data_IF_081423418743
#
_entry.id   IF_081423418743
#
_cell.length_a   1.000
_cell.length_b   1.000
_cell.length_c   1.000
_cell.angle_alpha   90.00
_cell.angle_beta   90.00
_cell.angle_gamma   90.00
#
_symmetry.space_group_name_H-M   'P 1'
#
loop_
_entity.id
_entity.type
_entity.pdbx_description
1 polymer ?
#
# COMPACT_ATOMS: atom_id res chain seq x y z
N UNK A 1 -26.18 -9.39 22.62
CA UNK A 1 -25.12 -9.15 22.77
C UNK A 1 -24.90 -8.56 22.10
N UNK A 2 -23.47 -7.01 22.19
CA UNK A 2 -23.06 -6.23 20.87
C UNK A 2 -22.16 -6.88 20.31
N UNK A 3 -22.36 -6.93 19.04
CA UNK A 3 -21.24 -7.68 18.03
C UNK A 3 -19.52 -7.28 18.44
N UNK A 4 -18.43 -7.98 18.45
CA UNK A 4 -17.35 -7.80 18.35
C UNK A 4 -17.18 -6.57 17.33
N UNK A 5 -16.09 -6.08 17.49
CA UNK A 5 -15.33 -4.83 16.61
C UNK A 5 -14.94 -5.60 15.61
N UNK A 6 -14.75 -6.82 15.20
CA UNK A 6 -14.26 -7.77 14.11
C UNK A 6 -14.97 -7.53 13.28
N UNK A 7 -16.60 -7.72 13.56
CA UNK A 7 -17.69 -8.46 12.98
C UNK A 7 -17.83 -6.80 12.50
N UNK A 8 -17.96 -5.75 12.76
CA UNK A 8 -18.00 -4.77 11.55
C UNK A 8 -17.75 -4.63 10.75
N UNK A 9 -16.56 -5.34 10.32
CA UNK A 9 -15.77 -5.63 8.23
C UNK A 9 -15.91 -6.18 7.90
N UNK A 10 -15.86 -6.35 6.92
CA UNK A 10 -15.54 -7.69 5.55
C UNK A 10 -14.46 -8.82 6.07
N UNK A 11 -14.80 -9.86 5.26
CA UNK A 11 -13.81 -11.10 5.24
C UNK A 11 -12.45 -10.75 4.13
N UNK A 12 -11.12 -10.64 5.13
CA UNK A 12 -10.02 -10.23 4.35
C UNK A 12 -9.69 -10.73 3.14
N UNK A 13 -9.59 -9.77 2.09
CA UNK A 13 -9.95 -10.35 0.22
C UNK A 13 -8.55 -11.63 -0.19
N UNK A 14 -7.17 -11.09 0.77
CA UNK A 14 -5.99 -11.98 -0.26
C UNK A 14 -6.67 -13.19 0.57
N UNK A 15 -7.17 -13.78 1.95
CA UNK A 15 -7.92 -14.92 2.22
C UNK A 15 -8.90 -15.05 2.05
N UNK A 16 -9.64 -14.54 1.27
CA UNK A 16 -10.88 -14.93 0.25
C UNK A 16 -10.49 -15.36 -0.91
N UNK A 17 -9.38 -15.03 -1.89
CA UNK A 17 -9.00 -15.47 -2.60
C UNK A 17 -8.15 -16.77 -2.97
N UNK A 18 -7.33 -16.86 -1.44
CA UNK A 18 -6.50 -18.43 -0.79
C UNK A 18 -8.41 -19.27 -1.02
N UNK A 19 -9.45 -19.46 -0.80
CA UNK A 19 -10.35 -20.17 -0.54
C UNK A 19 -10.72 -20.86 -1.42
N UNK A 20 -10.95 -19.32 -2.80
CA UNK A 20 -10.92 -19.88 -4.37
C UNK A 20 -9.77 -20.64 -4.77
N UNK A 21 -8.75 -21.17 -4.39
CA UNK A 21 -7.66 -22.02 -4.87
C UNK A 21 -7.57 -23.41 -3.81
N UNK A 22 -8.37 -23.37 -2.63
CA UNK A 22 -8.63 -24.43 -1.77
C UNK A 22 -9.26 -25.83 -2.57
N UNK A 23 -7.85 -26.61 -2.67
CA UNK A 23 -8.35 -28.13 -3.21
C UNK A 23 -8.29 -28.32 -4.56
N UNK A 24 -8.06 -27.25 -5.64
CA UNK A 24 -7.75 -27.18 -6.76
C UNK A 24 -6.71 -27.69 -7.16
N UNK A 25 -5.96 -28.38 -7.99
CA UNK A 25 -5.16 -28.62 -8.88
C UNK A 25 -4.82 -27.93 -9.96
N UNK A 26 -3.71 -27.44 -10.24
CA UNK A 26 -3.03 -26.70 -11.51
C UNK A 26 -2.12 -27.20 -11.97
N UNK A 27 -2.81 -28.06 -13.54
CA UNK A 27 -1.55 -28.97 -14.15
C UNK A 27 -0.53 -28.21 -14.06
N UNK A 28 1.22 -29.05 -13.76
CA UNK A 28 2.26 -28.32 -13.99
C UNK A 28 2.13 -27.76 -15.64
N UNK A 29 1.62 -27.84 -17.30
CA UNK A 29 1.75 -27.48 -18.01
C UNK A 29 1.10 -26.20 -17.99
N UNK A 30 0.09 -25.85 -17.36
CA UNK A 30 -0.77 -24.61 -16.82
C UNK A 30 -1.24 -24.40 -15.42
N UNK A 31 0.11 -23.46 -15.00
CA UNK A 31 0.35 -23.26 -13.44
C UNK A 31 -0.65 -22.18 -13.26
N UNK A 32 -1.22 -22.26 -11.92
CA UNK A 32 -1.80 -21.27 -11.35
C UNK A 32 -0.99 -19.79 -11.87
N UNK A 33 -1.32 -18.78 -12.15
CA UNK A 33 -1.17 -17.36 -12.51
C UNK A 33 -1.75 -16.36 -11.00
N UNK A 34 -1.22 -16.53 -10.33
CA UNK A 34 -1.52 -15.42 -9.01
C UNK A 34 -0.94 -14.04 -8.96
N UNK A 35 -2.03 -13.40 -9.23
CA UNK A 35 -1.78 -12.00 -9.16
C UNK A 35 -2.76 -10.82 -8.23
N UNK A 36 -2.69 -11.84 -7.44
CA UNK A 36 -3.92 -10.94 -6.07
C UNK A 36 -3.13 -10.51 -5.26
N UNK A 37 -2.23 -11.24 -4.90
CA UNK A 37 -1.45 -10.25 -3.70
C UNK A 37 0.12 -9.65 -4.17
N UNK A 38 0.06 -7.89 -4.35
CA UNK A 38 1.32 -7.41 -4.46
C UNK A 38 2.44 -7.34 -3.32
N UNK A 39 2.91 -8.59 -3.26
CA UNK A 39 4.09 -9.19 -2.91
C UNK A 39 5.43 -9.49 -3.65
N UNK A 40 6.50 -9.32 -3.31
CA UNK A 40 7.48 -9.41 -4.24
C UNK A 40 8.00 -11.44 -4.05
N UNK A 41 8.27 -12.23 -5.15
CA UNK A 41 7.88 -13.48 -5.14
C UNK A 41 9.42 -14.40 -4.70
N UNK A 42 10.56 -13.02 -5.10
CA UNK A 42 11.98 -13.64 -4.60
C UNK A 42 12.13 -13.09 -2.80
N UNK A 43 13.36 -13.47 -2.45
CA UNK A 43 13.90 -13.74 -1.36
C UNK A 43 14.01 -12.38 -1.48
N UNK A 44 14.40 -11.68 -0.05
CA UNK A 44 15.79 -10.40 -0.15
C UNK A 44 17.15 -11.20 -0.51
N UNK A 45 17.51 -10.19 -1.38
CA UNK A 45 19.16 -10.22 -1.57
C UNK A 45 19.85 -11.25 -1.10
N UNK A 46 20.64 -12.09 -1.58
CA UNK A 46 21.45 -13.05 -0.51
C UNK A 46 22.41 -11.89 0.24
N UNK A 47 23.50 -11.53 0.51
CA UNK A 47 24.26 -10.36 1.20
C UNK A 47 23.03 -9.82 2.18
N UNK A 48 21.62 -9.36 2.15
CA UNK A 48 21.11 -8.79 3.11
C UNK A 48 20.32 -9.85 4.02
N UNK A 49 20.09 -11.25 3.80
CA UNK A 49 19.90 -12.18 4.48
C UNK A 49 21.24 -12.47 5.28
N UNK A 50 21.97 -12.80 4.64
CA UNK A 50 23.31 -12.81 5.63
C UNK A 50 23.60 -11.86 6.44
N UNK A 51 23.33 -10.83 6.03
CA UNK A 51 23.77 -9.53 7.44
C UNK A 51 22.14 -9.69 8.33
N UNK A 52 21.58 -10.26 8.40
CA UNK A 52 20.85 -10.54 9.16
C UNK A 52 20.41 -11.72 10.06
N UNK A 53 21.09 -12.70 9.27
CA UNK A 53 21.67 -14.09 10.23
C UNK A 53 22.93 -13.53 10.91
N UNK A 54 24.07 -12.67 10.52
CA UNK A 54 25.02 -12.45 11.61
C UNK A 54 24.45 -11.61 12.46
N UNK A 55 23.76 -10.22 12.40
CA UNK A 55 22.88 -9.66 13.47
C UNK A 55 22.11 -10.65 14.16
N UNK A 56 21.35 -11.58 13.98
CA UNK A 56 21.03 -12.92 14.87
C UNK A 56 21.86 -13.37 15.28
N UNK A 57 22.90 -13.73 15.29
CA UNK A 57 23.63 -14.54 15.80
C UNK A 57 25.31 -14.08 16.68
N UNK A 58 25.33 -12.72 16.41
CA UNK A 58 26.42 -12.00 16.98
C UNK A 58 25.84 -10.77 18.15
N UNK A 59 24.65 -10.26 17.91
CA UNK A 59 24.13 -9.08 18.40
C UNK A 59 23.11 -9.73 19.54
N UNK A 60 23.21 -10.05 21.00
CA UNK A 60 22.45 -10.06 21.75
C UNK A 60 21.82 -9.14 22.30
N UNK A 61 21.67 -7.86 21.77
CA UNK A 61 20.55 -6.75 22.30
C UNK A 61 19.37 -6.72 21.20
N UNK A 62 19.81 -7.95 19.82
CA UNK A 62 19.15 -7.76 19.19
C UNK A 62 18.06 -9.00 18.79
N UNK A 63 17.96 -9.84 20.58
CA UNK A 63 16.86 -10.46 21.03
C UNK A 63 16.21 -10.10 22.26
N UNK A 64 16.36 -8.56 22.67
CA UNK A 64 15.77 -8.03 23.56
C UNK A 64 15.24 -7.00 23.48
N UNK A 65 13.93 -6.86 24.31
CA UNK A 65 13.31 -5.48 23.98
C UNK A 65 14.51 -4.43 23.80
N UNK A 66 13.81 -3.61 22.81
CA UNK A 66 14.47 -1.99 22.38
C UNK A 66 13.36 -1.11 22.14
N UNK A 67 14.11 0.22 21.90
CA UNK A 67 12.36 1.37 22.23
C UNK A 67 11.72 1.41 21.44
N UNK A 68 10.27 1.37 21.86
CA UNK A 68 8.91 1.43 21.65
C UNK A 68 9.40 2.23 19.90
N UNK A 69 9.92 3.34 19.82
CA UNK A 69 9.39 3.68 18.63
C UNK A 69 10.98 3.41 17.64
N UNK A 70 10.98 2.59 18.07
CA UNK A 70 12.37 1.63 16.81
C UNK A 70 13.67 1.92 17.18
N UNK A 71 14.55 1.31 16.66
CA UNK A 71 16.16 1.53 16.82
C UNK A 71 16.37 2.63 16.49
N UNK A 72 17.27 3.72 17.38
CA UNK A 72 17.64 4.93 16.81
C UNK A 72 18.24 5.43 15.40
N UNK A 73 19.19 4.60 15.10
CA UNK A 73 20.16 4.44 14.24
C UNK A 73 19.22 4.51 13.15
N UNK A 74 17.89 3.32 12.54
CA UNK A 74 17.21 3.26 12.36
C UNK A 74 16.45 4.57 11.34
N UNK A 75 15.65 4.93 12.97
CA UNK A 75 15.24 6.65 12.49
C UNK A 75 16.22 7.45 12.19
N UNK A 76 17.37 7.64 12.62
CA UNK A 76 18.06 8.75 12.13
C UNK A 76 18.52 8.66 10.72
N UNK A 77 18.95 7.30 10.62
CA UNK A 77 19.02 7.14 8.75
C UNK A 77 17.73 7.47 7.99
N UNK A 78 16.72 6.93 8.45
CA UNK A 78 15.31 7.39 7.58
C UNK A 78 15.16 8.46 7.50
N UNK A 79 15.11 9.37 8.32
CA UNK A 79 15.09 10.78 8.52
C UNK A 79 16.12 11.72 7.35
N UNK A 80 17.04 11.00 7.22
CA UNK A 80 18.50 11.75 6.61
C UNK A 80 18.23 11.44 5.20
N UNK A 81 17.70 10.49 4.96
CA UNK A 81 16.73 9.43 3.68
C UNK A 81 15.79 10.49 3.58
N UNK A 82 14.56 10.49 3.83
CA UNK A 82 13.51 11.37 4.11
C UNK A 82 13.69 12.99 3.41
N UNK A 83 14.81 13.35 4.34
CA UNK A 83 15.14 14.82 3.90
C UNK A 83 16.25 14.93 2.36
N UNK A 84 16.57 13.55 2.45
CA UNK A 84 17.73 13.88 0.75
C UNK A 84 16.46 13.65 -0.17
N UNK A 85 15.55 13.06 -0.31
CA UNK A 85 14.31 12.36 -1.53
C UNK A 85 13.92 13.60 -1.25
N UNK A 86 13.31 14.09 -0.54
CA UNK A 86 11.59 15.41 -0.30
C UNK A 86 12.54 16.55 -0.48
N UNK A 87 13.42 17.06 -0.01
CA UNK A 87 13.96 18.60 0.30
C UNK A 87 13.74 18.57 1.88
N UNK A 88 14.06 19.69 2.44
CA UNK A 88 13.24 20.01 3.75
C UNK A 88 13.88 19.31 4.98
N UNK A 89 13.59 19.37 6.26
CA UNK A 89 14.24 18.99 7.46
C UNK A 89 13.59 18.15 8.16
N UNK A 90 14.26 16.85 8.22
CA UNK A 90 13.28 15.48 9.63
C UNK A 90 14.26 15.29 10.12
N UNK A 91 13.97 15.18 11.34
CA UNK A 91 14.63 14.80 12.81
C UNK A 91 14.73 13.42 13.10
N UNK A 92 15.08 12.43 13.77
CA UNK A 92 14.97 10.88 14.27
C UNK A 92 13.57 11.00 15.34
N UNK A 93 13.84 12.45 15.86
CA UNK A 93 12.54 12.69 16.47
C UNK A 93 11.03 12.14 16.14
N UNK A 94 11.33 12.92 15.05
CA UNK A 94 10.11 12.71 14.29
C UNK A 94 9.60 11.45 13.36
N UNK A 95 10.36 10.01 13.61
CA UNK A 95 10.23 9.16 12.84
C UNK A 95 9.80 7.95 13.72
N UNK A 96 9.12 7.23 13.63
CA UNK A 96 8.82 6.05 14.43
C UNK A 96 8.36 4.85 13.76
N UNK A 97 9.59 3.81 13.77
CA UNK A 97 9.04 2.33 13.49
C UNK A 97 8.08 1.37 14.09
N UNK A 98 7.40 0.63 12.64
CA UNK A 98 6.17 -0.16 12.95
C UNK A 98 6.39 -1.35 12.59
N UNK A 99 5.58 -2.00 13.33
CA UNK A 99 5.49 -3.70 12.64
C UNK A 99 4.80 -3.56 10.99
N UNK A 100 5.23 -2.87 10.18
CA UNK A 100 4.91 -2.72 8.71
C UNK A 100 3.68 -1.88 8.64
N UNK A 101 3.45 -1.37 7.57
CA UNK A 101 2.86 0.10 7.34
C UNK A 101 1.34 -0.15 7.79
N UNK A 102 0.87 -1.27 7.53
CA UNK A 102 -0.63 -1.40 8.54
C UNK A 102 -0.57 -0.78 9.93
N UNK A 103 0.82 -1.51 10.79
CA UNK A 103 0.62 -0.86 12.11
C UNK A 103 0.63 0.75 12.23
N UNK A 104 1.55 1.14 10.93
CA UNK A 104 1.69 2.74 11.47
C UNK A 104 0.47 3.07 10.87
N UNK A 105 -0.40 2.80 9.97
CA UNK A 105 -1.97 3.37 9.75
C UNK A 105 -2.85 3.07 10.82
N UNK A 106 -3.03 1.96 11.55
CA UNK A 106 -3.54 1.76 12.50
C UNK A 106 -3.01 2.65 14.00
N UNK A 107 -2.09 2.51 14.08
CA UNK A 107 -1.76 3.95 15.58
C UNK A 107 -1.79 5.58 14.95
N UNK A 108 -1.99 5.99 13.33
CA UNK A 108 -2.26 7.07 12.91
C UNK A 108 -3.86 7.15 13.20
N UNK A 109 -4.32 5.99 13.06
CA UNK A 109 -5.78 6.57 13.13
C UNK A 109 -5.88 6.06 14.89
N UNK A 110 -5.50 5.41 15.73
CA UNK A 110 -6.18 5.54 16.75
C UNK A 110 -5.27 6.66 17.65
N UNK A 111 -4.53 6.91 17.47
CA UNK A 111 -3.96 9.31 17.79
C UNK A 111 -4.85 10.29 17.73
N UNK A 112 -5.59 9.50 15.89
CA UNK A 112 -6.48 10.92 15.52
C UNK A 112 -8.26 10.85 15.42
N UNK A 113 -8.34 9.58 15.99
CA UNK A 113 -9.67 9.34 16.12
C UNK A 113 -10.09 8.86 17.48
N UNK A 114 -11.78 9.20 17.46
CA UNK A 114 -12.73 8.47 18.82
C UNK A 114 -13.95 7.74 17.76
N UNK A 115 -14.27 7.14 18.50
CA UNK A 115 -15.59 6.55 17.73
C UNK A 115 -16.95 7.35 17.29
N UNK A 116 -17.31 7.19 15.85
CA UNK A 116 -17.57 7.97 15.15
C UNK A 116 -17.11 8.97 14.47
N UNK A 117 -16.10 9.30 14.87
CA UNK A 117 -15.17 10.50 13.82
C UNK A 117 -14.88 9.48 12.01
N UNK A 118 -14.67 10.40 11.74
CA UNK A 118 -14.76 10.38 10.13
C UNK A 118 -13.00 10.32 9.09
N UNK A 119 -12.65 9.92 8.58
CA UNK A 119 -11.74 9.37 7.90
C UNK A 119 -12.01 9.74 5.83
N UNK A 120 -11.50 10.21 5.30
CA UNK A 120 -11.84 11.20 3.77
C UNK A 120 -10.95 9.66 3.23
N UNK A 121 -11.68 8.47 2.42
CA UNK A 121 -10.71 7.45 1.66
C UNK A 121 -10.63 7.82 0.35
N UNK A 122 -9.87 8.03 -0.86
CA UNK A 122 -10.26 8.14 -1.86
C UNK A 122 -10.38 6.55 -2.87
N UNK A 123 -11.56 5.97 -3.14
CA UNK A 123 -11.96 5.24 -3.83
C UNK A 123 -11.39 4.86 -5.77
N UNK A 124 -11.24 3.80 -5.86
CA UNK A 124 -10.84 2.54 -5.31
C UNK A 124 -10.13 3.01 -3.51
N UNK A 125 -10.23 1.96 -2.87
CA UNK A 125 -8.93 2.39 -1.95
C UNK A 125 -8.40 1.05 -1.41
N UNK A 126 -7.15 0.84 0.09
CA UNK A 126 -6.87 0.34 0.24
C UNK A 126 -7.48 -0.68 1.38
N UNK A 127 -7.92 -1.83 1.28
CA UNK A 127 -8.90 -2.43 1.97
C UNK A 127 -8.61 -2.95 3.19
N UNK A 128 -7.26 -2.44 3.54
CA UNK A 128 -6.80 -2.61 5.00
C UNK A 128 -7.20 -1.09 5.85
N UNK A 129 -7.03 -0.04 5.23
CA UNK A 129 -7.04 1.05 5.46
C UNK A 129 -8.91 1.06 6.59
N UNK A 130 -9.60 1.04 5.13
CA UNK A 130 -11.41 0.61 5.46
C UNK A 130 -11.45 -0.61 6.55
N UNK A 131 -10.59 -1.72 6.25
CA UNK A 131 -10.78 -3.11 7.42
C UNK A 131 -10.51 -2.17 8.95
N UNK A 132 -9.43 -1.58 8.68
CA UNK A 132 -9.02 -0.53 10.46
C UNK A 132 -9.74 0.39 10.77
N UNK A 133 -10.51 1.37 9.83
CA UNK A 133 -11.30 2.15 10.44
C UNK A 133 -12.99 1.68 10.68
N UNK A 134 -12.96 0.70 10.21
CA UNK A 134 -14.55 0.05 10.83
C UNK A 134 -14.15 -0.84 11.94
N UNK A 135 -13.30 -1.41 12.03
CA UNK A 135 -13.18 -1.92 13.75
C UNK A 135 -12.68 -0.97 14.51
N UNK A 136 -12.01 0.26 14.39
CA UNK A 136 -12.11 1.09 14.96
C UNK A 136 -13.20 2.22 15.65
N UNK A 137 -14.58 1.78 14.90
CA UNK A 137 -15.46 2.92 14.98
C UNK A 137 -15.40 4.12 14.60
N UNK A 138 -14.64 3.99 13.15
CA UNK A 138 -14.40 4.85 12.39
C UNK A 138 -14.87 5.41 11.15
N UNK A 139 -15.81 5.86 10.83
CA UNK A 139 -16.54 6.18 9.26
C UNK A 139 -15.11 6.48 8.38
N UNK A 140 -15.15 5.28 6.91
CA UNK A 140 -14.74 5.36 6.09
C UNK A 140 -15.69 6.42 5.46
N UNK A 141 -15.62 7.81 4.58
CA UNK A 141 -15.97 8.87 3.88
C UNK A 141 -15.17 8.52 2.56
N UNK A 142 -16.40 7.62 1.54
CA UNK A 142 -15.68 7.66 0.35
C UNK A 142 -15.04 8.48 -0.47
N UNK A 143 -14.69 8.77 -0.91
CA UNK A 143 -14.06 10.49 -2.09
C UNK A 143 -13.86 9.35 -3.78
N UNK A 144 -15.22 9.56 -4.43
CA UNK A 144 -15.06 9.05 -5.60
C UNK A 144 -13.35 9.73 -6.80
N UNK A 145 -12.75 8.98 -7.46
CA UNK A 145 -11.74 9.41 -8.65
C UNK A 145 -12.44 9.64 -9.86
N UNK A 146 -11.64 10.23 -10.88
CA UNK A 146 -12.04 10.75 -11.83
C UNK A 146 -12.10 8.96 -12.86
N UNK A 147 -11.84 9.33 -13.66
CA UNK A 147 -11.36 8.34 -14.97
C UNK A 147 -10.05 8.08 -14.91
N UNK A 148 -9.00 8.94 -14.33
CA UNK A 148 -7.93 8.88 -14.47
C UNK A 148 -7.30 8.30 -13.07
N UNK A 149 -8.34 7.75 -12.47
CA UNK A 149 -8.16 7.46 -11.13
C UNK A 149 -7.35 8.39 -9.94
N UNK A 150 -7.77 9.51 -10.15
CA UNK A 150 -6.91 10.25 -9.21
C UNK A 150 -8.28 11.27 -8.48
N UNK A 151 -8.07 11.57 -7.13
CA UNK A 151 -9.15 12.10 -6.69
C UNK A 151 -9.36 13.91 -6.39
N UNK A 152 -10.10 13.83 -6.46
CA UNK A 152 -10.78 16.12 -6.63
C UNK A 152 -10.36 16.70 -5.13
N UNK A 153 -9.73 17.10 -4.77
CA UNK A 153 -9.60 18.19 -3.68
C UNK A 153 -11.07 18.85 -3.11
N UNK A 154 -11.60 19.38 -4.44
CA UNK A 154 -12.49 19.99 -4.69
C UNK A 154 -13.88 19.55 -4.05
N UNK A 155 -14.02 18.30 -4.46
CA UNK A 155 -14.87 17.07 -3.84
C UNK A 155 -14.87 16.52 -2.75
N UNK A 156 -13.47 16.45 -1.72
CA UNK A 156 -13.17 16.34 -0.80
C UNK A 156 -13.65 17.19 0.08
N UNK A 157 -13.21 18.60 0.22
CA UNK A 157 -14.05 19.89 0.43
C UNK A 157 -15.50 19.07 1.17
N UNK A 158 -16.05 18.81 -0.12
CA UNK A 158 -17.55 18.67 -0.10
C UNK A 158 -17.87 17.52 1.48
N UNK A 159 -17.01 16.73 1.50
CA UNK A 159 -17.23 15.60 2.32
C UNK A 159 -16.38 16.13 3.73
N UNK A 160 -16.12 17.12 3.63
CA UNK A 160 -15.07 17.20 5.33
C UNK A 160 -16.76 17.99 5.97
N UNK A 161 -16.80 17.22 7.17
CA UNK A 161 -17.46 17.36 8.24
C UNK A 161 -17.05 17.66 9.61
N UNK A 162 -17.55 18.06 11.24
CA UNK A 162 -17.23 19.05 12.18
C UNK A 162 -16.28 17.30 12.45
N UNK A 163 -17.03 16.31 11.88
CA UNK A 163 -16.24 14.53 12.94
C UNK A 163 -15.09 13.89 12.06
N UNK A 164 -14.76 14.88 10.50
CA UNK A 164 -13.55 14.51 9.89
C UNK A 164 -12.50 14.69 10.39
N UNK A 165 -11.13 13.94 10.46
CA UNK A 165 -10.10 14.02 11.55
C UNK A 165 -8.82 14.24 10.23
N UNK A 166 -8.90 12.90 9.12
CA UNK A 166 -8.06 12.87 8.47
C UNK A 166 -8.38 12.61 7.17
N UNK A 167 -7.70 13.06 5.81
CA UNK A 167 -7.48 12.42 4.54
C UNK A 167 -6.69 11.81 4.24
N UNK A 168 -6.98 10.48 3.84
CA UNK A 168 -6.00 9.59 3.42
C UNK A 168 -5.34 9.43 2.16
N UNK A 169 -4.22 9.84 1.46
CA UNK A 169 -3.81 9.11 -0.03
C UNK A 169 -2.76 8.37 0.20
N UNK A 170 -3.11 7.20 -0.87
CA UNK A 170 -1.92 6.26 -0.89
C UNK A 170 -1.34 6.46 -2.54
N UNK A 171 0.12 6.54 -2.44
CA UNK A 171 1.01 6.66 -4.19
C UNK A 171 2.14 6.43 -3.87
N UNK A 172 2.25 5.81 -5.27
CA UNK A 172 1.58 5.28 -5.93
C UNK A 172 0.07 4.42 -5.34
N UNK A 173 -1.00 4.63 -5.76
CA UNK A 173 -1.90 4.26 -5.68
C UNK A 173 -2.10 2.63 -5.55
N UNK A 174 -2.82 2.26 -4.26
CA UNK A 174 -3.67 0.50 -4.02
C UNK A 174 -4.53 0.38 -3.60
N UNK A 175 -5.66 0.18 -4.89
CA UNK A 175 -5.72 -1.06 -6.10
C UNK A 175 -4.83 -0.42 -7.46
N UNK A 176 -5.27 0.77 -7.77
CA UNK A 176 -5.20 1.35 -9.15
C UNK A 176 -3.92 1.77 -9.88
N UNK A 177 -2.61 1.70 -9.33
CA UNK A 177 -1.11 1.29 -9.66
C UNK A 177 -0.74 3.23 -9.84
N UNK A 178 -1.86 4.45 -9.45
CA UNK A 178 -2.16 5.86 -10.51
C UNK A 178 -0.78 6.39 -9.42
N UNK A 179 0.17 7.25 -10.11
CA UNK A 179 0.91 8.15 -9.44
C UNK A 179 0.19 9.17 -9.03
N UNK A 180 -0.25 10.10 -8.04
CA UNK A 180 -0.84 11.18 -7.63
C UNK A 180 0.43 12.35 -8.02
N UNK A 181 0.26 13.40 -8.61
CA UNK A 181 1.33 14.70 -9.14
C UNK A 181 1.11 15.09 -8.20
N UNK A 182 2.09 15.73 -7.78
CA UNK A 182 2.70 16.46 -6.73
C UNK A 182 1.85 17.72 -6.38
N UNK A 183 1.30 18.67 -7.28
CA UNK A 183 0.76 19.30 -7.23
C UNK A 183 -0.75 18.89 -6.64
N UNK A 184 -1.13 17.84 -6.87
CA UNK A 184 -2.23 17.32 -6.38
C UNK A 184 -2.21 16.76 -4.86
N UNK A 185 -0.93 16.49 -4.41
CA UNK A 185 -0.90 15.91 -2.85
C UNK A 185 -0.38 17.26 -2.26
N UNK A 186 0.31 18.05 -2.96
CA UNK A 186 -0.14 19.67 -2.39
C UNK A 186 -1.45 20.10 -2.01
N UNK A 187 -2.31 20.22 -2.88
CA UNK A 187 -3.74 20.74 -2.75
C UNK A 187 -4.26 20.35 -1.54
N UNK A 188 -4.54 18.66 -1.51
CA UNK A 188 -4.98 17.84 -0.26
C UNK A 188 -4.13 18.14 0.65
N UNK A 189 -2.89 18.62 1.30
CA UNK A 189 -2.43 18.96 2.03
C UNK A 189 -2.74 20.76 2.56
N UNK A 190 -3.08 21.74 1.56
CA UNK A 190 -3.54 22.86 1.72
C UNK A 190 -4.98 22.81 2.24
N UNK A 191 -5.90 21.60 1.91
CA UNK A 191 -7.14 21.60 2.09
C UNK A 191 -7.27 20.95 3.43
N UNK A 192 -6.53 20.44 3.70
CA UNK A 192 -6.36 19.44 5.20
C UNK A 192 -5.91 20.65 6.55
N UNK A 193 -4.69 21.24 6.03
CA UNK A 193 -4.78 22.65 6.41
C UNK A 193 -5.58 23.55 6.88
N UNK A 194 -6.14 23.91 6.26
CA UNK A 194 -7.33 25.27 5.92
C UNK A 194 -8.65 24.81 7.11
N UNK A 195 -8.53 23.05 7.30
CA UNK A 195 -9.51 22.54 8.13
C UNK A 195 -9.26 22.00 9.31
N UNK A 196 -8.11 22.01 10.06
CA UNK A 196 -7.28 22.02 11.03
C UNK A 196 -7.00 20.27 11.27
N UNK A 197 -7.69 19.40 10.14
CA UNK A 197 -7.46 17.98 9.95
C UNK A 197 -5.71 17.28 9.44
N UNK A 198 -5.51 16.09 9.82
CA UNK A 198 -4.29 15.27 9.20
C UNK A 198 -4.37 15.02 7.67
N UNK A 199 -3.41 15.01 6.77
CA UNK A 199 -3.49 14.59 5.44
C UNK A 199 -2.58 13.20 6.02
N UNK A 200 -2.77 12.23 5.79
CA UNK A 200 -2.10 10.77 5.81
C UNK A 200 -1.56 10.63 4.57
N UNK A 201 -0.11 10.17 4.01
CA UNK A 201 -0.13 10.10 2.92
C UNK A 201 1.22 8.22 3.01
N UNK A 202 0.17 7.59 2.11
CA UNK A 202 0.82 6.26 2.19
C UNK A 202 1.78 5.47 0.95
N UNK A 203 3.10 5.95 1.63
CA UNK A 203 4.20 5.77 0.31
C UNK A 203 4.77 4.32 0.18
N UNK A 204 3.81 3.13 0.56
CA UNK A 204 4.45 1.85 0.43
C UNK A 204 5.19 1.46 -0.62
N UNK A 205 4.95 2.57 -2.14
CA UNK A 205 5.29 1.78 -3.11
C UNK A 205 6.47 3.31 -3.68
N UNK A 206 6.77 4.09 -3.06
CA UNK A 206 7.57 4.98 -2.80
C UNK A 206 8.73 5.02 -4.14
N UNK A 207 9.37 3.89 -3.71
CA UNK A 207 10.45 3.62 -4.16
C UNK A 207 10.27 3.01 -6.01
N UNK A 208 8.80 3.04 -6.33
CA UNK A 208 8.59 2.31 -7.51
C UNK A 208 7.88 3.04 -8.37
N UNK A 209 8.07 4.72 -8.45
CA UNK A 209 7.55 5.46 -8.89
C UNK A 209 8.52 5.62 -10.53
N UNK A 210 7.85 5.98 -11.67
CA UNK A 210 8.32 5.99 -12.77
C UNK A 210 8.98 7.47 -13.46
N UNK A 211 8.59 8.68 -12.78
CA UNK A 211 9.19 9.86 -12.64
C UNK A 211 10.35 9.77 -11.41
N UNK A 212 11.94 9.94 -12.06
CA UNK A 212 12.74 10.51 -11.23
C UNK A 212 12.67 12.19 -10.58
N UNK A 213 13.18 11.77 -9.17
CA UNK A 213 13.11 13.14 -8.30
C UNK A 213 11.56 12.63 -6.68
N UNK A 214 11.99 13.69 -6.40
CA UNK A 214 10.87 13.30 -5.05
C UNK A 214 9.35 13.75 -5.73
N UNK A 215 8.47 12.63 -4.83
CA UNK A 215 6.94 12.38 -5.43
C UNK A 215 6.44 13.64 -5.11
N UNK A 216 6.88 14.30 -4.28
CA UNK A 216 5.80 15.85 -3.58
C UNK A 216 7.26 16.48 -2.69
N UNK A 217 6.77 17.85 -2.03
CA UNK A 217 7.88 18.76 -2.02
C UNK A 217 7.23 19.05 -0.61
N UNK A 218 6.18 18.22 -0.29
CA UNK A 218 5.60 18.71 1.33
C UNK A 218 6.55 18.28 2.64
N UNK A 219 7.32 18.02 2.94
CA UNK A 219 8.66 18.03 3.59
C UNK A 219 9.56 19.47 3.50
N UNK A 220 9.28 19.90 2.89
CA UNK A 220 10.41 21.56 2.67
C UNK A 220 9.49 22.58 3.18
N UNK A 221 8.07 22.55 3.08
CA UNK A 221 7.52 23.20 4.00
C UNK A 221 7.79 23.26 5.88
N UNK A 222 8.72 24.22 6.72
CA UNK A 222 9.34 24.12 7.49
C UNK A 222 7.99 23.55 8.77
N UNK A 223 6.65 23.92 8.32
CA UNK A 223 5.38 23.68 9.21
C UNK A 223 4.66 21.99 8.92
N UNK A 224 5.45 21.49 8.09
CA UNK A 224 5.02 20.31 7.55
C UNK A 224 4.67 19.24 7.94
N UNK A 225 4.66 18.91 9.51
CA UNK A 225 4.21 18.22 10.42
C UNK A 225 3.06 18.75 11.58
N UNK A 226 2.53 20.24 11.21
CA UNK A 226 1.65 19.90 11.84
C UNK A 226 0.44 19.39 11.13
N UNK A 227 0.46 18.77 9.88
CA UNK A 227 -0.83 18.18 9.14
C UNK A 227 -0.18 17.12 8.97
N UNK A 228 1.15 16.76 7.84
CA UNK A 228 1.07 15.36 7.41
C UNK A 228 1.61 14.53 8.40
N UNK A 229 1.32 13.10 7.80
CA UNK A 229 1.75 12.40 8.56
C UNK A 229 2.09 11.01 7.26
N UNK A 230 3.15 11.03 7.22
CA UNK A 230 4.17 9.99 6.37
C UNK A 230 3.96 8.83 6.48
N UNK A 231 3.68 7.48 5.70
CA UNK A 231 4.15 6.53 6.11
C UNK A 231 4.69 5.78 4.82
N UNK A 232 5.68 4.89 5.20
CA UNK A 232 6.58 3.74 4.66
C UNK A 232 7.08 2.77 5.04
N UNK A 233 6.76 1.61 4.52
CA UNK A 233 6.99 0.12 4.09
C UNK A 233 8.49 -0.52 3.33
N UNK A 234 9.22 -1.13 4.38
CA UNK A 234 9.88 -1.88 4.13
C UNK A 234 9.66 -3.23 3.51
N UNK A 235 8.63 -3.15 3.24
CA UNK A 235 8.10 -4.80 2.52
C UNK A 235 8.54 -4.95 0.90
N UNK A 236 8.29 -3.74 0.37
CA UNK A 236 7.88 -3.63 -1.06
C UNK A 236 9.85 -3.93 -1.55
N UNK A 237 9.66 -2.55 -0.94
CA UNK A 237 11.31 -1.77 -1.16
C UNK A 237 12.79 -2.79 -0.96
N UNK A 238 12.96 -3.16 -0.03
CA UNK A 238 13.37 -4.44 0.39
C UNK A 238 13.13 -5.87 0.46
N UNK A 239 12.18 -6.24 -0.06
CA UNK A 239 11.61 -7.54 0.04
C UNK A 239 11.44 -7.92 1.55
N UNK A 240 11.10 -7.28 2.64
CA UNK A 240 11.03 -7.42 3.77
C UNK A 240 9.72 -7.53 3.84
N UNK A 241 8.60 -8.82 3.07
CA UNK A 241 7.26 -9.06 3.82
C UNK A 241 7.34 -9.35 4.72
N UNK A 242 7.73 -10.61 4.41
CA UNK A 242 7.88 -11.70 6.23
C UNK A 242 8.45 -11.06 7.61
N UNK A 243 9.28 -9.76 7.34
CA UNK A 243 10.13 -9.08 8.46
C UNK A 243 9.20 -7.85 9.34
N UNK A 244 8.18 -7.69 8.47
CA UNK A 244 7.29 -6.53 9.35
C UNK A 244 7.71 -5.40 9.58
N UNK A 245 8.63 -4.46 8.65
CA UNK A 245 9.29 -3.27 9.22
C UNK A 245 8.74 -2.65 7.91
N UNK A 246 7.92 -1.22 8.80
CA UNK A 246 7.23 0.12 8.19
C UNK A 246 7.65 1.59 9.40
N UNK A 247 7.56 2.21 8.93
CA UNK A 247 7.74 3.27 9.43
C UNK A 247 6.47 4.70 9.26
N UNK A 248 6.78 5.82 10.50
CA UNK A 248 5.63 7.05 10.50
C UNK A 248 6.66 8.02 10.43
N UNK A 249 6.62 9.02 9.89
CA UNK A 249 6.77 10.20 9.92
C UNK A 249 5.80 11.31 10.11
N UNK A 250 6.61 12.09 11.57
CA UNK A 250 5.27 12.91 11.77
C UNK A 250 5.21 13.59 13.13
N UNK A 251 5.30 15.19 13.53
CA UNK A 251 5.41 15.61 14.75
C UNK A 251 5.86 15.03 16.10
N UNK A 252 6.64 15.26 16.52
CA UNK A 252 6.74 15.09 17.93
C UNK A 252 5.85 14.67 19.05
N UNK A 253 5.04 15.46 19.19
CA UNK A 253 3.90 15.46 19.51
C UNK A 253 2.92 14.43 19.34
N UNK A 254 2.64 14.15 17.98
CA UNK A 254 1.63 13.13 17.36
C UNK A 254 2.45 11.77 17.95
N UNK A 255 4.17 11.45 17.59
CA UNK A 255 4.27 10.36 17.91
C UNK A 255 4.50 9.98 19.38
N UNK A 256 4.22 11.12 20.22
CA UNK A 256 4.20 10.64 21.78
C UNK A 256 3.19 10.03 21.64
N UNK A 257 2.01 10.05 21.26
CA UNK A 257 0.51 9.82 21.48
C UNK A 257 0.94 8.24 20.73
N UNK A 258 1.41 8.09 19.42
CA UNK A 258 1.48 6.96 18.78
C UNK A 258 2.43 5.96 19.61
N UNK A 259 3.75 6.15 20.54
CA UNK A 259 4.40 5.25 21.50
C UNK A 259 3.15 4.40 22.48
N UNK A 260 2.24 5.30 23.05
CA UNK A 260 1.34 4.49 23.99
C UNK A 260 0.77 3.42 22.85
N UNK A 261 -0.10 3.43 21.67
CA UNK A 261 -0.37 2.75 21.04
C UNK A 261 0.57 1.70 21.00
N UNK A 262 2.01 2.07 20.13
CA UNK A 262 2.83 0.78 19.68
C UNK A 262 3.53 0.01 20.87
N UNK A 263 3.51 0.75 22.47
CA UNK A 263 3.80 0.10 23.65
C UNK A 263 3.04 -0.81 23.56
N UNK A 264 1.26 -0.70 24.06
CA UNK A 264 0.39 -1.65 24.45
C UNK A 264 0.31 -2.98 23.15
N UNK A 265 0.81 -2.60 21.92
CA UNK A 265 0.17 -3.87 21.13
C UNK A 265 1.68 -4.48 21.03
N UNK A 266 2.47 -4.00 20.60
CA UNK A 266 3.89 -4.81 20.40
C UNK A 266 5.22 -4.27 20.94
N UNK A 267 5.15 -3.48 22.66
CA UNK A 267 6.26 -3.00 23.49
C UNK A 267 6.69 -2.18 22.13
N UNK A 268 7.64 -3.19 21.55
CA UNK A 268 8.67 -2.58 19.88
C UNK A 268 8.58 -3.39 19.23
N UNK A 269 9.31 -3.06 17.77
CA UNK A 269 9.41 -3.48 16.99
C UNK A 269 9.92 -4.41 17.36
N UNK A 270 9.93 -5.56 16.23
CA UNK A 270 10.96 -6.78 16.17
C UNK A 270 12.69 -6.50 15.36
N UNK A 271 13.69 -6.55 16.40
CA UNK A 271 14.95 -5.91 15.97
C UNK A 271 15.72 -6.17 15.26
N UNK A 272 15.62 -7.56 14.65
CA UNK A 272 16.63 -8.01 13.71
C UNK A 272 16.01 -7.41 12.61
N UNK A 273 14.60 -7.53 12.16
CA UNK A 273 13.71 -6.99 11.22
C UNK A 273 14.49 -5.37 11.08
N UNK A 274 14.23 -5.03 12.23
CA UNK A 274 14.83 -3.04 11.80
C UNK A 274 16.43 -3.44 11.51
N UNK A 275 17.17 -4.01 12.08
CA UNK A 275 18.62 -3.89 11.14
C UNK A 275 18.61 -4.24 9.85
N UNK A 276 18.11 -5.50 9.55
CA UNK A 276 18.42 -5.75 8.21
C UNK A 276 17.60 -4.24 7.44
N UNK A 277 16.68 -3.55 8.23
CA UNK A 277 16.50 -2.83 7.28
C UNK A 277 16.84 -1.29 7.04
N UNK A 278 17.44 -1.63 8.21
CA UNK A 278 18.88 -0.49 8.41
C UNK A 278 19.93 -0.98 7.43
N UNK A 279 20.31 -2.52 7.71
CA UNK A 279 21.39 -2.52 6.32
C UNK A 279 21.12 -1.93 4.76
N UNK A 280 19.58 -2.81 4.89
CA UNK A 280 19.37 -2.13 3.62
C UNK A 280 19.44 -0.65 2.93
N UNK A 281 19.30 0.28 3.79
CA UNK A 281 19.31 1.41 3.53
C UNK A 281 20.49 1.96 3.29
N UNK A 282 21.56 1.31 3.89
CA UNK A 282 22.82 2.12 3.59
C UNK A 282 23.63 1.40 2.12
N UNK A 283 22.68 -0.25 1.85
CA UNK A 283 23.99 -1.04 1.33
C UNK A 283 22.92 -1.15 -0.13
N UNK A 284 21.91 -1.14 -0.21
CA UNK A 284 20.75 -1.59 -1.65
C UNK A 284 20.58 -0.08 -2.65
N UNK A 285 20.78 0.53 -2.32
CA UNK A 285 20.80 1.80 -3.36
C UNK A 285 21.01 1.80 -4.43
N UNK A 286 21.54 0.73 -4.81
CA UNK A 286 21.78 0.35 -6.33
C UNK A 286 21.02 -0.76 -6.84
N UNK A 287 21.23 -1.76 -5.87
CA UNK A 287 20.23 -2.89 -5.96
C UNK A 287 18.69 -2.33 -6.45
N UNK A 288 18.20 -1.63 -5.11
CA UNK A 288 16.66 -0.92 -5.63
C UNK A 288 16.69 -0.04 -6.70
N UNK A 289 17.49 0.88 -7.56
CA UNK A 289 17.64 1.27 -8.45
C UNK A 289 16.84 0.31 -9.29
N UNK A 290 18.00 -0.99 -9.56
CA UNK A 290 17.68 -2.28 -10.64
C UNK A 290 16.19 -2.77 -10.28
N UNK A 291 15.40 -3.30 -9.07
CA UNK A 291 14.09 -3.60 -8.95
C UNK A 291 13.14 -2.41 -9.43
N UNK A 292 13.23 -1.17 -8.89
CA UNK A 292 12.47 -0.23 -9.97
C UNK A 292 12.64 -0.61 -11.41
N UNK A 293 13.55 -0.53 -12.35
CA UNK A 293 13.64 -0.60 -13.52
C UNK A 293 12.73 -1.99 -13.99
N UNK A 294 13.37 -2.80 -13.01
CA UNK A 294 12.37 -4.36 -13.82
C UNK A 294 11.13 -4.08 -13.71
N UNK A 295 10.88 -3.75 -11.98
CA UNK A 295 9.35 -3.11 -12.56
C UNK A 295 8.34 -2.10 -13.32
N UNK A 296 9.11 -1.43 -13.51
CA UNK A 296 8.84 -0.48 -15.23
C UNK A 296 9.18 -1.35 -16.02
N UNK A 297 9.71 -2.19 -16.64
CA UNK A 297 9.81 -3.17 -17.54
C UNK A 297 8.90 -4.13 -17.75
N UNK A 298 8.31 -4.36 -16.42
CA UNK A 298 6.29 -5.04 -16.27
C UNK A 298 5.80 -4.54 -16.76
N UNK A 299 6.09 -3.29 -16.30
CA UNK A 299 4.89 -2.04 -16.52
C UNK A 299 4.53 -1.79 -18.03
N UNK A 300 5.81 -1.69 -18.97
CA UNK A 300 6.19 -1.43 -19.80
C UNK A 300 4.97 -2.69 -21.24
N UNK A 301 5.52 -4.23 -20.36
CA UNK A 301 4.87 -5.24 -20.89
C UNK A 301 3.82 -5.30 -20.64
N UNK A 302 2.89 -4.42 -19.37
CA UNK A 302 1.52 -4.61 -19.35
C UNK A 302 0.91 -3.68 -20.47
N UNK A 303 0.89 -2.35 -20.68
CA UNK A 303 1.19 -1.87 -21.82
C UNK A 303 0.68 -1.93 -22.95
N UNK A 304 1.77 -2.64 -23.44
CA UNK A 304 1.86 -3.11 -24.68
C UNK A 304 1.25 -4.46 -24.86
N UNK A 305 1.07 -5.26 -24.10
CA UNK A 305 0.10 -6.57 -23.99
C UNK A 305 -1.39 -6.42 -23.69
N UNK A 306 -1.38 -5.04 -23.03
CA UNK A 306 -3.27 -4.43 -22.90
C UNK A 306 -3.94 -4.75 -24.37
N UNK A 307 -2.87 -4.23 -25.32
CA UNK A 307 -3.92 -3.34 -26.75
C UNK A 307 -4.84 -4.96 -27.15
N UNK A 308 -4.05 -5.69 -26.80
CA UNK A 308 -5.05 -7.37 -27.24
C UNK A 308 -6.60 -7.35 -26.21
N UNK A 309 -6.54 -7.21 -25.53
CA UNK A 309 -7.50 -6.83 -24.45
C UNK A 309 -8.33 -5.94 -24.72
N UNK A 310 -8.01 -4.92 -25.15
CA UNK A 310 -8.79 -3.49 -25.78
C UNK A 310 -9.65 -4.14 -26.79
N UNK A 311 -9.09 -5.03 -27.69
CA UNK A 311 -10.33 -5.13 -28.62
C UNK A 311 -11.32 -6.42 -28.05
N UNK A 312 -11.46 -6.86 -27.54
CA UNK A 312 -12.44 -7.61 -26.74
C UNK A 312 -12.99 -7.20 -25.56
N UNK A 313 -12.85 -5.21 -25.51
CA UNK A 313 -13.67 -4.62 -24.53
C UNK A 313 -13.31 -4.36 -23.00
N UNK A 314 -12.21 -5.21 -22.84
CA UNK A 314 -11.34 -4.36 -21.40
C UNK A 314 -10.69 -3.26 -21.67
N UNK A 315 -10.73 -2.64 -20.44
CA UNK A 315 -10.23 -1.13 -20.33
C UNK A 315 -9.19 -0.79 -19.46
N UNK A 316 -8.08 -0.12 -19.88
CA UNK A 316 -7.02 -0.18 -18.42
C UNK A 316 -7.16 1.09 -17.65
N UNK A 317 -7.77 1.31 -16.72
CA UNK A 317 -8.10 2.29 -15.51
C UNK A 317 -6.67 3.08 -15.15
N UNK A 318 -6.16 1.84 -14.49
CA UNK A 318 -4.86 2.52 -13.74
C UNK A 318 -3.48 1.58 -14.07
N UNK A 319 -2.14 2.08 -13.87
CA UNK A 319 -0.82 1.28 -14.09
C UNK A 319 -0.08 2.02 -13.16
N UNK A 320 0.65 1.45 -12.83
CA UNK A 320 1.73 1.70 -12.27
C UNK A 320 2.03 0.68 -10.46
N UNK A 321 3.47 0.98 -10.36
CA UNK A 321 4.12 0.41 -9.09
C UNK A 321 3.88 -1.17 -9.41
N UNK A 322 3.42 -1.94 -8.26
CA UNK A 322 2.67 -3.17 -8.93
C UNK A 322 1.62 -3.50 -9.52
N UNK A 323 0.98 -2.41 -9.88
CA UNK A 323 -0.84 -2.37 -10.58
C UNK A 323 -0.83 -2.73 -11.58
N UNK A 324 -1.77 -3.35 -12.02
CA UNK A 324 -2.63 -2.56 -13.53
C UNK A 324 -3.94 -3.02 -12.78
N UNK A 325 -5.22 -1.88 -13.06
CA UNK A 325 -6.39 -1.53 -12.35
C UNK A 325 -7.33 -1.58 -14.26
N UNK A 326 -8.04 -3.13 -14.07
CA UNK A 326 -9.07 -3.00 -15.67
C UNK A 326 -10.32 -3.10 -15.05
N UNK A 327 -11.32 -2.67 -16.17
CA UNK A 327 -12.24 -3.32 -16.49
C UNK A 327 -12.65 -4.34 -17.37
N UNK A 328 -13.42 -5.49 -16.81
CA UNK A 328 -14.20 -6.88 -18.07
C UNK A 328 -15.16 -5.57 -18.74
N UNK A 329 -15.08 -6.64 -19.92
CA UNK A 329 -16.68 -6.50 -21.00
C UNK A 329 -17.62 -7.45 -20.47
N UNK A 330 -17.74 -8.25 -19.30
CA UNK A 330 -18.25 -9.35 -19.32
C UNK A 330 -20.02 -8.76 -18.34
N UNK A 331 -20.80 -9.46 -18.41
CA UNK A 331 -22.08 -8.97 -17.80
C UNK A 331 -22.26 -8.98 -16.41
N UNK A 332 -21.35 -10.06 -15.74
CA UNK A 332 -21.47 -10.73 -14.63
C UNK A 332 -20.56 -9.85 -13.94
N UNK A 333 -20.76 -9.84 -12.41
CA UNK A 333 -20.12 -8.84 -12.02
C UNK A 333 -18.85 -9.26 -11.47
N UNK A 334 -17.77 -8.92 -11.03
CA UNK A 334 -16.55 -9.14 -10.96
C UNK A 334 -16.27 -9.76 -9.31
N UNK A 335 -16.88 -9.70 -8.46
CA UNK A 335 -16.90 -10.73 -7.68
C UNK A 335 -17.42 -11.82 -7.75
N UNK A 336 -18.01 -12.40 -9.03
CA UNK A 336 -18.59 -13.58 -9.89
C UNK A 336 -17.38 -13.99 -10.74
N UNK A 337 -16.83 -13.19 -11.44
CA UNK A 337 -15.86 -13.73 -12.33
C UNK A 337 -14.31 -13.97 -11.88
N UNK A 338 -13.91 -13.36 -10.85
CA UNK A 338 -12.63 -13.32 -10.20
C UNK A 338 -12.71 -15.05 -9.60
N UNK A 339 -13.64 -15.76 -9.38
CA UNK A 339 -13.40 -16.90 -8.60
C UNK A 339 -13.76 -18.26 -9.91
N UNK A 340 -14.13 -17.42 -10.95
CA UNK A 340 -14.53 -18.32 -12.12
C UNK A 340 -12.84 -18.39 -12.94
N UNK A 341 -12.47 -17.37 -12.97
CA UNK A 341 -10.90 -17.39 -13.47
C UNK A 341 -10.45 -17.95 -12.96
N UNK A 342 -10.02 -17.87 -11.93
CA UNK A 342 -9.45 -19.39 -11.28
C UNK A 342 -9.72 -20.54 -11.87
N UNK A 343 -11.09 -20.91 -12.16
CA UNK A 343 -11.09 -22.44 -12.45
C UNK A 343 -11.17 -22.51 -13.98
N UNK A 344 -11.49 -21.39 -14.59
CA UNK A 344 -11.41 -21.37 -16.31
C UNK A 344 -10.15 -21.58 -17.16
N UNK A 345 -9.60 -19.99 -16.23
CA UNK A 345 -8.13 -19.64 -17.08
C UNK A 345 -7.35 -19.81 -16.13
N UNK A 346 -7.01 -20.29 -14.97
CA UNK A 346 -5.89 -20.60 -13.88
C UNK A 346 -5.53 -19.38 -13.67
N UNK A 347 -6.37 -18.42 -13.11
CA UNK A 347 -5.49 -16.52 -12.84
C UNK A 347 -6.72 -16.06 -11.71
N UNK A 348 -5.57 -16.11 -10.66
CA UNK A 348 -6.12 -15.76 -9.27
C UNK A 348 -5.98 -14.24 -9.16
N UNK A 349 -6.72 -13.40 -9.97
CA UNK A 349 -6.86 -12.10 -9.44
C UNK A 349 -7.72 -11.50 -7.81
N UNK A 350 -7.92 -9.97 -7.88
CA UNK A 350 -8.89 -9.43 -6.94
C UNK A 350 -10.06 -8.92 -7.67
N UNK A 351 -11.19 -8.67 -7.26
CA UNK A 351 -11.96 -8.19 -7.91
C UNK A 351 -12.08 -6.82 -6.80
N UNK A 352 -12.92 -5.74 -8.17
CA UNK A 352 -13.06 -4.13 -7.96
C UNK A 352 -13.74 -4.47 -6.45
N UNK A 353 -14.71 -4.84 -6.52
CA UNK A 353 -15.93 -4.88 -5.38
C UNK A 353 -14.67 -4.66 -3.89
N UNK A 354 -13.67 -5.41 -4.28
CA UNK A 354 -13.19 -5.69 -2.58
C UNK A 354 -12.93 -4.69 -2.13
N UNK A 355 -12.63 -3.13 -3.22
CA UNK A 355 -11.62 -2.01 -2.98
C UNK A 355 -12.28 -0.73 -2.99
N UNK A 356 -14.36 -0.78 -3.20
CA UNK A 356 -14.88 -0.38 -3.42
C UNK A 356 -16.51 0.02 -2.43
N UNK A 357 -17.09 0.69 -2.12
CA UNK A 357 -18.49 0.57 -1.11
C UNK A 357 -19.35 -0.41 -1.19
N UNK A 358 -19.82 -1.10 -1.09
CA UNK A 358 -21.02 -2.00 -0.68
C UNK A 358 -22.01 -1.61 -2.15
N UNK A 359 -22.21 -2.59 -2.79
CA UNK A 359 -23.10 -2.17 -3.90
C UNK A 359 -22.57 -0.90 -5.05
N UNK A 360 -21.37 -0.64 -5.06
CA UNK A 360 -20.76 0.13 -6.18
C UNK A 360 -20.79 -0.49 -7.38
N UNK A 361 -21.44 0.15 -8.48
CA UNK A 361 -21.53 -0.53 -9.80
C UNK A 361 -19.75 -0.51 -10.38
N UNK A 362 -18.95 0.18 -10.35
CA UNK A 362 -17.68 0.43 -10.73
C UNK A 362 -17.17 -0.87 -10.34
N UNK A 363 -16.69 -0.62 -9.24
CA UNK A 363 -16.17 -1.57 -8.79
C UNK A 363 -16.69 -3.41 -9.24
N UNK A 364 -17.96 -3.08 -9.52
CA UNK A 364 -18.69 -4.71 -10.18
C UNK A 364 -18.19 -4.61 -11.45
N UNK A 365 -17.46 -3.96 -12.06
CA UNK A 365 -16.83 -4.35 -13.52
C UNK A 365 -15.74 -4.49 -13.41
N UNK A 366 -14.83 -4.38 -12.20
CA UNK A 366 -13.03 -4.25 -12.21
C UNK A 366 -12.38 -4.79 -11.31
N UNK A 367 -11.22 -5.15 -11.87
CA UNK A 367 -10.13 -6.37 -11.29
C UNK A 367 -8.96 -5.27 -11.12
N UNK A 368 -8.25 -5.89 -10.23
CA UNK A 368 -7.26 -5.36 -9.72
C UNK A 368 -5.97 -6.85 -9.70
N UNK A 369 -4.46 -6.32 -10.85
CA UNK A 369 -4.11 -7.48 -11.16
C UNK A 369 -2.53 -6.58 -10.78
N UNK A 370 -2.07 -7.84 -9.71
CA UNK A 370 -0.61 -7.65 -8.96
C UNK A 370 0.44 -7.96 -10.14
N UNK A 371 0.95 -7.45 -11.19
CA UNK A 371 2.03 -8.13 -12.34
C UNK A 371 2.98 -7.78 -11.43
N UNK A 372 3.64 -7.18 -10.98
CA UNK A 372 4.69 -7.12 -10.37
C UNK A 372 5.07 -8.65 -10.05
N UNK A 373 4.44 -9.19 -9.51
CA UNK A 373 4.62 -10.60 -9.53
C UNK A 373 5.14 -11.70 -10.68
N UNK A 374 5.41 -10.95 -11.86
CA UNK A 374 4.96 -11.95 -12.82
C UNK A 374 6.55 -11.48 -13.53
N UNK A 375 6.71 -12.10 -14.58
CA UNK A 375 8.13 -11.47 -15.57
C UNK A 375 7.22 -11.20 -16.79
N UNK A 376 7.73 -10.64 -17.99
CA UNK A 376 7.09 -10.50 -19.16
C UNK A 376 6.58 -11.56 -19.95
N UNK A 377 7.00 -12.75 -19.97
CA UNK A 377 6.43 -14.14 -20.28
C UNK A 377 5.21 -14.55 -19.48
N UNK A 378 5.12 -14.35 -18.48
CA UNK A 378 3.89 -14.16 -17.42
C UNK A 378 2.84 -13.41 -17.57
N UNK A 379 3.41 -12.39 -17.61
CA UNK A 379 2.33 -11.41 -18.65
C UNK A 379 1.92 -11.28 -19.96
N UNK A 380 2.57 -12.00 -20.56
CA UNK A 380 2.04 -12.58 -22.17
C UNK A 380 1.06 -13.46 -21.57
N UNK A 381 1.30 -14.70 -20.91
CA UNK A 381 0.25 -15.54 -20.57
C UNK A 381 -0.85 -15.26 -20.05
N UNK A 382 -0.39 -14.14 -19.23
CA UNK A 382 -1.94 -14.14 -18.50
C UNK A 382 -3.00 -13.56 -19.49
N UNK A 383 -2.57 -12.46 -20.02
CA UNK A 383 -3.59 -11.54 -21.25
C UNK A 383 -3.66 -12.73 -22.17
N UNK A 384 -4.03 -13.48 -22.52
CA UNK A 384 -4.08 -14.80 -23.56
C UNK A 384 -5.10 -15.34 -22.56
N UNK A 385 -4.70 -15.72 -21.47
CA UNK A 385 -5.45 -16.71 -20.54
C UNK A 385 -6.69 -15.62 -20.50
N UNK A 386 -6.45 -14.57 -20.34
CA UNK A 386 -7.30 -13.41 -20.30
C UNK A 386 -8.70 -13.14 -21.09
N UNK A 387 -8.26 -13.40 -22.23
CA UNK A 387 -8.61 -13.48 -23.28
C UNK A 387 -9.58 -14.29 -23.93
N UNK A 388 -8.87 -15.72 -23.66
CA UNK A 388 -9.77 -17.03 -24.13
C UNK A 388 -10.84 -16.92 -22.85
N UNK A 389 -11.20 -15.66 -21.76
CA UNK A 389 -12.36 -16.38 -21.09
C UNK A 389 -13.63 -16.11 -22.08
N UNK A 390 -14.58 -16.60 -22.13
CA UNK A 390 -15.99 -16.34 -22.65
C UNK A 390 -16.45 -15.52 -21.85
N UNK A 391 -17.50 -14.64 -22.42
CA UNK A 391 -18.38 -13.48 -21.80
C UNK A 391 -19.29 -14.40 -20.86
#
# INVERSE_FOLDING_TARGET
>A
MTQPRTAATFAPPIMEGRRWISGLDFPTNRPLINVSQAAPVDPPPYALRQARADVALTRDDAHLYGPVLGLQELRAELAAQTARIYGGTVSEHQVAITSGCNQAFAAAIAMLTAEGDEVILPTPWYFNHKMWLDMSGVKAVPLPTGADMLPDPQEAATCITSRTRAITLVSPNNPAGVEYPEELIAAFRDLARAHGIALIVDETYRDFHAASGAPHSLFEDPDWDDTLIHLYSFSKAYRLTGHRVGAMVASETRLAEVEKFLDTVAICPGQIGQHAALWGLHNLSQWLSGERDEVLRRRAAIKSGFEALETEGWNLLGLGAYFAYMSHPNEESAATLAPRLVRDAGVLCLPGTMFMPDNDREGARQLRIAFANLDTDGITTLFQRLADVEP
#
